data_IF_787903065932
#
_entry.id   IF_787903065932
#
_cell.length_a   1.000
_cell.length_b   1.000
_cell.length_c   1.000
_cell.angle_alpha   90.00
_cell.angle_beta   90.00
_cell.angle_gamma   90.00
#
_symmetry.space_group_name_H-M   'P 1'
#
loop_
_entity.id
_entity.type
_entity.pdbx_description
1 polymer ?
#
# COMPACT_ATOMS: atom_id res chain seq x y z
N UNK A 1 6.30 -26.57 -19.56
CA UNK A 1 5.37 -25.94 -19.56
C UNK A 1 6.12 -24.69 -18.07
N UNK A 2 6.12 -23.43 -18.65
CA UNK A 2 6.87 -22.89 -17.40
C UNK A 2 5.51 -22.68 -16.21
N UNK A 3 5.52 -22.92 -15.17
CA UNK A 3 4.69 -22.78 -13.91
C UNK A 3 4.58 -21.15 -13.81
N UNK A 4 3.30 -20.84 -13.29
CA UNK A 4 2.78 -19.40 -13.06
C UNK A 4 3.57 -19.15 -12.25
N UNK A 5 5.03 -18.49 -12.04
CA UNK A 5 5.73 -18.62 -10.75
C UNK A 5 4.51 -17.38 -9.92
N UNK A 6 4.30 -18.04 -9.02
CA UNK A 6 3.09 -17.32 -7.96
C UNK A 6 4.56 -16.50 -6.89
N UNK A 7 4.70 -15.12 -7.50
CA UNK A 7 5.36 -13.76 -7.13
C UNK A 7 4.99 -13.79 -5.78
N UNK A 8 5.27 -14.10 -4.72
CA UNK A 8 5.60 -13.62 -3.40
C UNK A 8 5.30 -12.16 -3.53
N UNK A 9 4.41 -12.06 -2.76
CA UNK A 9 3.98 -10.31 -2.73
C UNK A 9 4.65 -9.56 -1.43
N UNK A 10 5.37 -8.54 -2.16
CA UNK A 10 6.33 -7.76 -0.61
C UNK A 10 5.65 -8.41 0.61
N UNK A 11 6.45 -7.83 1.56
CA UNK A 11 6.41 -8.23 3.08
C UNK A 11 5.81 -6.82 3.34
N UNK A 12 4.45 -6.86 4.16
CA UNK A 12 3.68 -5.82 5.33
C UNK A 12 4.65 -5.62 6.46
N UNK A 13 5.22 -4.54 6.66
CA UNK A 13 6.23 -4.15 7.63
C UNK A 13 5.33 -3.77 9.05
N UNK A 14 5.95 -3.35 10.46
CA UNK A 14 4.51 -3.17 11.25
C UNK A 14 4.24 -1.50 10.74
N UNK A 15 3.48 -1.06 11.08
CA UNK A 15 2.65 0.38 10.80
C UNK A 15 3.58 1.17 12.13
N UNK A 16 3.66 2.45 12.11
CA UNK A 16 4.49 3.36 12.42
C UNK A 16 3.86 3.49 13.75
N UNK A 17 2.81 3.46 14.00
CA UNK A 17 1.77 3.66 15.44
C UNK A 17 1.11 2.63 15.51
N UNK A 18 0.44 2.53 17.10
CA UNK A 18 -0.48 1.07 17.17
C UNK A 18 -1.77 1.40 16.70
N UNK A 19 -2.36 0.02 16.36
CA UNK A 19 -3.60 -0.27 15.72
C UNK A 19 -4.87 0.59 16.44
N UNK A 20 -4.81 0.90 17.94
CA UNK A 20 -5.42 1.75 19.07
C UNK A 20 -5.30 3.20 19.47
N UNK A 21 -4.22 3.40 18.69
CA UNK A 21 -3.89 4.78 18.42
C UNK A 21 -5.20 5.39 17.81
N UNK A 22 -5.60 6.90 18.34
CA UNK A 22 -6.72 7.65 17.44
C UNK A 22 -6.09 7.80 16.02
N UNK A 23 -5.35 8.07 15.33
CA UNK A 23 -4.59 8.53 14.03
C UNK A 23 -4.69 7.14 13.28
N UNK A 24 -4.46 6.17 14.18
CA UNK A 24 -4.64 4.58 12.90
C UNK A 24 -6.18 4.59 12.30
N UNK A 25 -6.81 5.37 11.88
CA UNK A 25 -8.09 5.67 11.19
C UNK A 25 -8.04 5.30 10.23
N UNK A 26 -7.30 5.61 9.28
CA UNK A 26 -7.45 5.31 7.37
C UNK A 26 -8.06 4.02 7.25
N UNK A 27 -8.90 4.00 6.01
CA UNK A 27 -9.48 2.99 5.46
C UNK A 27 -8.98 2.17 4.38
N UNK A 28 -8.13 2.68 3.46
CA UNK A 28 -7.51 2.16 2.29
C UNK A 28 -8.99 2.23 1.06
N UNK A 29 -9.77 2.61 1.08
CA UNK A 29 -11.44 2.34 0.50
C UNK A 29 -11.09 3.78 -0.56
N UNK A 30 -10.35 2.92 -1.73
CA UNK A 30 -10.76 3.97 -2.74
C UNK A 30 -12.41 4.08 -3.55
N UNK A 31 -12.23 5.03 -3.44
CA UNK A 31 -13.87 6.03 -4.95
C UNK A 31 -13.40 6.94 -5.61
N UNK A 32 -14.49 7.66 -6.28
CA UNK A 32 -14.29 8.49 -7.11
C UNK A 32 -13.74 9.80 -6.76
N UNK A 33 -13.87 9.65 -5.46
CA UNK A 33 -13.78 11.54 -4.35
C UNK A 33 -12.31 11.07 -3.84
N UNK A 34 -11.97 9.35 -3.86
CA UNK A 34 -10.47 9.32 -3.19
C UNK A 34 -10.03 7.80 -4.06
N UNK A 35 -9.46 8.31 -5.46
CA UNK A 35 -9.55 7.22 -5.82
C UNK A 35 -7.52 6.57 -5.59
N UNK A 36 -7.56 5.34 -6.08
CA UNK A 36 -6.54 4.48 -6.07
C UNK A 36 -5.54 4.98 -7.29
N UNK A 37 -4.43 5.37 -6.62
CA UNK A 37 -3.54 5.87 -8.14
C UNK A 37 -2.22 5.22 -7.52
N UNK A 38 -1.13 5.15 -8.38
CA UNK A 38 0.70 4.89 -8.58
C UNK A 38 1.18 5.47 -9.00
N UNK A 39 2.38 5.62 -8.90
CA UNK A 39 3.24 6.18 -10.10
C UNK A 39 3.78 5.53 -10.51
N UNK A 40 4.65 5.83 -12.01
CA UNK A 40 4.99 5.33 -13.03
C UNK A 40 6.01 3.92 -12.13
N UNK A 41 6.78 4.82 -11.42
CA UNK A 41 8.40 4.38 -11.06
C UNK A 41 7.63 3.01 -10.05
N UNK A 42 6.99 3.31 -9.09
CA UNK A 42 6.28 2.49 -8.59
C UNK A 42 5.90 1.02 -9.49
N UNK A 43 4.62 1.22 -10.15
CA UNK A 43 4.66 0.48 -11.01
C UNK A 43 5.59 -0.85 -11.73
N UNK A 44 6.94 0.38 -12.64
CA UNK A 44 7.73 -0.33 -12.91
C UNK A 44 8.77 -1.26 -12.01
N UNK A 45 8.97 -1.14 -11.04
CA UNK A 45 9.69 -1.56 -10.07
C UNK A 45 8.99 -3.16 -9.50
N UNK A 46 8.19 -2.64 -9.09
CA UNK A 46 6.94 -3.51 -8.48
C UNK A 46 5.51 -4.61 -8.86
N UNK A 47 5.89 -4.07 -10.45
CA UNK A 47 4.20 -4.24 -11.12
C UNK A 47 3.01 -3.82 -10.46
N UNK A 48 1.75 -3.75 -11.71
CA UNK A 48 0.65 -3.04 -11.53
C UNK A 48 -0.11 -4.22 -10.64
N UNK A 49 0.42 -5.75 -10.57
CA UNK A 49 -0.36 -6.70 -10.15
C UNK A 49 -0.15 -6.65 -8.71
N UNK A 50 1.18 -6.24 -8.49
CA UNK A 50 2.12 -6.36 -7.04
C UNK A 50 1.45 -4.93 -6.18
N UNK A 51 1.57 -4.15 -7.04
CA UNK A 51 0.62 -2.66 -6.21
C UNK A 51 -0.74 -2.88 -6.22
N UNK A 52 -1.87 -3.64 -6.81
CA UNK A 52 -2.90 -4.18 -6.76
C UNK A 52 -3.17 -4.77 -5.42
N UNK A 53 -2.55 -5.79 -4.95
CA UNK A 53 -2.40 -6.76 -4.70
C UNK A 53 -1.80 -6.63 -2.63
N UNK A 54 -1.21 -5.34 -2.95
CA UNK A 54 -0.68 -4.92 -1.55
C UNK A 54 -1.55 -3.91 -1.32
N UNK A 55 -2.54 -2.95 -2.20
CA UNK A 55 -3.17 -2.38 -1.64
C UNK A 55 -4.52 -3.08 -1.42
N UNK A 56 -4.98 -4.03 -1.18
CA UNK A 56 -6.12 -5.05 -1.22
C UNK A 56 -5.86 -5.19 0.51
N UNK A 57 -4.37 -5.97 0.26
CA UNK A 57 -3.97 -6.24 1.56
C UNK A 57 -4.26 -5.38 2.83
N UNK A 58 -4.19 -3.86 2.64
CA UNK A 58 -4.14 -2.83 3.31
C UNK A 58 -5.74 -2.88 3.71
N UNK A 59 -6.59 -3.15 2.62
CA UNK A 59 -8.16 -2.43 2.69
C UNK A 59 -8.43 -3.81 3.69
N UNK A 60 -7.89 -4.82 3.87
CA UNK A 60 -8.34 -6.17 4.74
C UNK A 60 -7.60 -5.81 5.92
N UNK A 61 -6.92 -5.53 5.97
CA UNK A 61 -6.35 -4.93 7.15
C UNK A 61 -6.74 -3.27 8.25
N UNK A 62 -7.33 -2.66 7.42
CA UNK A 62 -8.28 -1.55 7.98
C UNK A 62 -9.22 -1.70 8.60
N UNK A 63 -10.11 -2.77 7.49
CA UNK A 63 -11.63 -3.58 7.98
C UNK A 63 -11.31 -4.36 9.46
N UNK A 64 -9.76 -4.94 9.37
CA UNK A 64 -9.47 -5.94 10.69
C UNK A 64 -9.72 -4.71 11.91
N UNK A 65 -8.96 -3.43 11.53
CA UNK A 65 -8.37 -2.95 12.61
C UNK A 65 -9.17 -1.70 13.29
N UNK A 66 -10.09 -1.33 12.37
CA UNK A 66 -11.30 -0.59 12.74
C UNK A 66 -10.19 0.79 11.70
N UNK A 67 -9.79 0.84 11.37
CA UNK A 67 -8.31 1.64 10.91
C UNK A 67 -6.92 1.63 11.15
N UNK A 68 -6.38 1.63 9.97
CA UNK A 68 -4.41 1.85 10.56
C UNK A 68 -3.99 3.18 10.18
N UNK A 69 -2.58 3.25 10.20
CA UNK A 69 -2.31 4.48 10.08
C UNK A 69 -2.04 5.10 8.65
N UNK A 70 -1.82 6.02 8.04
CA UNK A 70 -1.85 6.99 6.88
C UNK A 70 -0.45 6.22 5.95
N UNK A 71 0.36 5.61 6.23
CA UNK A 71 1.65 5.69 5.78
C UNK A 71 1.88 4.19 5.99
N UNK A 72 1.51 3.45 5.20
CA UNK A 72 2.05 1.42 4.73
C UNK A 72 3.43 1.76 4.26
N UNK A 73 4.27 0.56 4.88
CA UNK A 73 5.42 0.09 3.76
C UNK A 73 5.58 -1.64 3.76
N UNK A 74 5.42 -1.55 2.56
CA UNK A 74 6.06 -3.26 1.93
C UNK A 74 6.98 -3.28 1.48
N UNK A 75 8.07 -4.31 1.95
CA UNK A 75 9.60 -4.67 1.64
C UNK A 75 9.06 -5.55 1.20
N UNK A 76 10.72 -5.56 -0.23
CA UNK A 76 11.12 -6.67 -0.45
C UNK A 76 12.47 -6.95 -0.78
N UNK A 77 13.16 -7.58 -0.60
CA UNK A 77 14.41 -7.75 -0.63
C UNK A 77 15.24 -7.66 -1.66
N UNK A 78 14.03 -8.13 -3.07
CA UNK A 78 14.81 -8.18 -4.21
C UNK A 78 14.96 -7.18 -4.93
N UNK A 79 14.24 -6.14 -4.48
CA UNK A 79 13.44 -4.83 -4.93
C UNK A 79 14.77 -3.33 -4.68
N UNK A 80 14.99 -2.72 -5.12
CA UNK A 80 16.05 -1.83 -4.70
C UNK A 80 15.51 -0.40 -3.60
N UNK A 81 14.01 -0.63 -4.02
CA UNK A 81 13.15 0.48 -3.08
C UNK A 81 12.05 -0.48 -2.12
N UNK A 82 11.28 -0.19 -1.15
CA UNK A 82 10.05 -0.37 -0.15
C UNK A 82 9.23 0.63 -1.47
N UNK A 83 8.04 -0.56 -1.13
CA UNK A 83 6.77 0.11 -2.01
C UNK A 83 5.86 1.03 -0.61
N UNK A 84 5.59 1.77 -0.74
CA UNK A 84 4.60 3.00 0.37
C UNK A 84 3.48 2.80 -0.63
N UNK A 85 2.49 2.91 0.64
CA UNK A 85 1.22 3.65 0.76
C UNK A 85 0.61 4.72 1.26
N UNK A 86 0.42 5.98 0.81
CA UNK A 86 -0.09 7.14 1.74
C UNK A 86 -1.67 6.96 1.13
N UNK A 87 -2.60 6.81 2.45
CA UNK A 87 -4.01 7.82 2.32
C UNK A 87 -3.97 8.94 2.56
N UNK A 88 -4.48 9.82 1.97
CA UNK A 88 -4.45 11.00 2.19
C UNK A 88 -5.61 11.50 2.86
N UNK A 89 -5.44 12.60 3.48
CA UNK A 89 -7.20 13.00 4.05
C UNK A 89 -7.97 13.16 3.33
N UNK A 90 -9.30 14.10 3.72
CA UNK A 90 -9.94 14.23 3.12
C UNK A 90 -10.39 14.61 1.74
N UNK A 91 -10.65 14.48 0.33
CA UNK A 91 -10.61 14.78 -0.98
C UNK A 91 -9.20 14.55 -1.54
N UNK A 92 -8.22 13.69 -0.95
CA UNK A 92 -6.72 13.44 -1.63
C UNK A 92 -7.11 11.90 -2.18
N UNK A 93 -5.68 11.02 -2.66
CA UNK A 93 -5.66 9.94 -2.93
C UNK A 93 -5.26 8.70 -2.04
N UNK A 94 -5.01 7.82 -2.28
CA UNK A 94 -4.85 6.47 -1.93
C UNK A 94 -3.62 6.23 -3.22
N UNK A 95 -2.46 6.67 -2.58
CA UNK A 95 -1.20 6.91 -3.50
C UNK A 95 -0.12 5.61 -3.39
N UNK A 96 0.23 4.43 -4.33
CA UNK A 96 1.23 3.79 -4.06
C UNK A 96 2.63 4.50 -4.73
N UNK A 97 3.89 4.75 -4.31
CA UNK A 97 5.11 5.06 -4.71
C UNK A 97 6.30 4.81 -4.15
N UNK A 98 6.97 5.26 -4.66
CA UNK A 98 8.24 4.65 -4.28
C UNK A 98 8.69 5.92 -3.22
N UNK A 99 9.67 5.62 -2.04
CA UNK A 99 10.32 6.94 -1.18
C UNK A 99 11.02 7.68 -2.02
N UNK A 100 11.36 7.94 -3.07
CA UNK A 100 12.28 8.18 -3.34
C UNK A 100 11.29 9.51 -4.90
N UNK A 101 9.74 9.03 -4.82
CA UNK A 101 8.65 9.61 -4.98
C UNK A 101 8.17 10.86 -4.43
N UNK A 102 8.39 10.63 -3.31
CA UNK A 102 8.27 11.95 -2.31
C UNK A 102 8.77 13.05 -2.14
#
# INVERSE_FOLDING_TARGET
MASPSFMSLPRLKPQEIPFDHPDSCFRFIAGPDKPLLATPAAIEMHTHETVLACYLVLRQLAQQHDGIDYLQVFEDDTKGEDLWFIEDGDGGAITGLLPSDY
#
